data_IF_620849554908
#
_entry.id   IF_620849554908
#
_cell.length_a   1.000
_cell.length_b   1.000
_cell.length_c   1.000
_cell.angle_alpha   90.00
_cell.angle_beta   90.00
_cell.angle_gamma   90.00
#
_symmetry.space_group_name_H-M   'P 1'
#
loop_
_entity.id
_entity.type
_entity.pdbx_description
1 polymer ?
#
# COMPACT_ATOMS: atom_id res chain seq x y z
N UNK A 1 45.76 64.49 4.50
CA UNK A 1 45.12 65.26 5.33
C UNK A 1 43.51 64.76 5.70
N UNK A 2 43.09 64.37 6.89
CA UNK A 2 41.69 64.58 7.28
C UNK A 2 40.73 64.87 6.47
N UNK A 3 39.22 63.79 6.43
CA UNK A 3 38.46 63.41 7.41
C UNK A 3 37.00 63.71 6.75
N UNK A 4 36.54 62.57 7.47
CA UNK A 4 34.75 62.38 7.22
C UNK A 4 33.56 63.05 6.63
N UNK A 5 32.82 62.55 6.05
CA UNK A 5 31.44 62.64 6.75
C UNK A 5 30.32 61.25 5.58
N UNK A 6 29.75 60.08 6.24
CA UNK A 6 28.42 59.90 6.14
C UNK A 6 27.36 60.31 7.26
N UNK A 7 26.20 60.09 6.87
CA UNK A 7 25.26 59.36 6.95
C UNK A 7 23.95 59.69 6.03
N UNK A 8 23.07 58.87 5.90
CA UNK A 8 21.60 58.62 5.93
C UNK A 8 20.81 59.59 5.04
N UNK A 9 20.18 58.75 3.98
CA UNK A 9 19.07 58.34 4.01
C UNK A 9 18.58 57.84 2.15
N UNK A 10 18.64 56.18 2.08
CA UNK A 10 17.50 55.24 1.15
C UNK A 10 16.77 54.13 2.20
N UNK A 11 16.02 54.38 2.37
CA UNK A 11 15.14 53.21 2.56
C UNK A 11 13.46 53.94 2.55
N UNK A 12 12.70 53.54 1.28
CA UNK A 12 11.66 53.70 1.26
C UNK A 12 11.23 53.93 -0.65
N UNK A 13 11.17 53.65 -1.52
CA UNK A 13 10.35 53.29 -2.62
C UNK A 13 10.89 52.26 -3.20
N UNK A 14 10.29 50.78 -3.61
CA UNK A 14 10.13 49.98 -4.52
C UNK A 14 9.02 48.70 -3.77
N UNK A 15 7.93 48.87 -3.33
CA UNK A 15 6.45 47.95 -3.64
C UNK A 15 5.71 48.55 -4.42
N UNK A 16 5.75 47.92 -5.54
CA UNK A 16 4.08 47.83 -6.34
C UNK A 16 4.43 47.11 -7.74
N UNK A 17 4.16 46.34 -8.20
CA UNK A 17 4.12 45.60 -9.37
C UNK A 17 4.95 44.41 -9.65
N UNK A 18 4.09 43.09 -9.13
CA UNK A 18 4.08 41.73 -9.86
C UNK A 18 3.39 41.14 -9.41
N UNK A 19 1.64 40.99 -9.94
CA UNK A 19 0.56 40.70 -9.45
C UNK A 19 0.61 39.82 -10.50
N UNK A 20 0.74 38.33 -10.72
CA UNK A 20 0.11 37.70 -11.70
C UNK A 20 -0.34 35.77 -10.54
N UNK A 21 -1.87 36.07 -10.83
CA UNK A 21 -2.65 35.24 -9.57
C UNK A 21 -2.48 33.43 -10.56
N UNK A 22 -2.16 32.74 -9.54
CA UNK A 22 -2.34 31.33 -9.66
C UNK A 22 -3.31 31.16 -8.95
N UNK A 23 -4.59 30.10 -9.31
CA UNK A 23 -5.20 30.05 -8.73
C UNK A 23 -5.15 28.71 -7.81
N UNK A 24 -5.82 29.08 -6.53
CA UNK A 24 -5.83 28.47 -5.05
C UNK A 24 -6.57 27.55 -5.28
N UNK A 25 -6.40 26.01 -4.76
CA UNK A 25 -7.24 24.72 -5.09
C UNK A 25 -7.97 24.81 -3.77
N UNK A 26 -8.97 25.54 -3.10
CA UNK A 26 -9.52 25.90 -1.74
C UNK A 26 -10.66 24.77 -1.94
N UNK A 27 -10.67 23.69 -1.63
CA UNK A 27 -11.71 22.69 -0.90
C UNK A 27 -11.68 22.94 -0.05
N UNK A 28 -13.24 23.40 0.64
CA UNK A 28 -13.47 23.32 2.05
C UNK A 28 -14.63 22.41 2.39
N UNK A 29 -14.22 21.03 3.44
CA UNK A 29 -14.56 20.59 3.56
C UNK A 29 -15.33 20.64 4.90
N UNK A 30 -16.30 21.18 5.52
CA UNK A 30 -16.97 21.62 6.95
C UNK A 30 -16.90 20.29 7.68
N UNK A 31 -16.05 20.07 8.59
CA UNK A 31 -16.32 19.12 9.55
C UNK A 31 -17.36 19.74 10.26
N UNK A 32 -18.48 19.20 11.00
CA UNK A 32 -19.38 19.05 11.98
C UNK A 32 -18.90 18.32 13.41
N UNK A 33 -18.34 19.09 14.35
CA UNK A 33 -18.39 18.10 15.93
C UNK A 33 -19.23 18.24 16.70
N UNK A 34 -19.54 16.38 16.86
CA UNK A 34 -19.84 16.12 17.64
C UNK A 34 -19.22 15.76 19.06
N UNK A 35 -19.73 16.19 20.26
CA UNK A 35 -18.47 16.05 21.17
C UNK A 35 -19.29 14.68 22.04
N UNK A 36 -18.28 13.81 22.68
CA UNK A 36 -18.74 13.59 24.17
C UNK A 36 -17.64 13.10 25.12
N UNK A 37 -18.02 12.37 26.12
CA UNK A 37 -16.90 13.07 27.29
C UNK A 37 -16.01 11.62 27.89
N UNK A 38 -15.48 11.78 28.57
CA UNK A 38 -14.06 10.62 28.86
C UNK A 38 -14.49 9.79 30.12
N UNK A 39 -13.90 8.49 30.07
CA UNK A 39 -14.19 7.67 30.78
C UNK A 39 -12.95 7.45 31.34
N UNK A 40 -13.22 6.79 32.43
CA UNK A 40 -11.85 6.98 33.51
C UNK A 40 -11.01 5.74 33.65
N UNK A 41 -9.72 6.27 34.22
CA UNK A 41 -8.52 5.35 33.40
C UNK A 41 -8.75 3.74 34.96
N UNK A 42 -8.45 2.85 33.96
CA UNK A 42 -7.20 1.68 35.00
C UNK A 42 -5.67 1.65 34.16
N UNK A 43 -4.80 2.01 35.51
CA UNK A 43 -3.24 1.52 35.32
C UNK A 43 -3.05 0.01 35.38
N UNK A 44 -2.48 -0.32 34.51
CA UNK A 44 -1.59 -1.49 34.98
C UNK A 44 -0.16 -1.81 34.42
N UNK A 45 0.86 -1.79 34.86
CA UNK A 45 2.28 -2.33 34.59
C UNK A 45 1.89 -3.62 34.95
N UNK A 46 3.23 -4.45 34.29
CA UNK A 46 3.47 -5.71 34.32
C UNK A 46 2.83 -6.78 33.56
N UNK A 47 3.63 -7.32 32.95
CA UNK A 47 4.05 -8.84 32.56
C UNK A 47 4.78 -9.37 31.53
N UNK A 48 6.06 -9.49 31.45
CA UNK A 48 7.56 -10.25 31.39
C UNK A 48 6.59 -11.65 30.91
N UNK A 49 7.39 -11.49 29.49
CA UNK A 49 7.92 -13.29 28.91
C UNK A 49 7.42 -14.57 29.38
N UNK A 50 6.58 -15.09 28.53
CA UNK A 50 6.56 -16.42 28.70
C UNK A 50 6.15 -16.82 27.27
N UNK A 51 7.31 -17.76 26.77
CA UNK A 51 7.35 -19.28 26.22
C UNK A 51 6.23 -19.01 25.24
N UNK A 52 6.97 -19.40 23.91
CA UNK A 52 6.29 -19.88 22.46
C UNK A 52 5.83 -21.55 23.16
N UNK A 53 4.41 -21.62 22.82
CA UNK A 53 4.09 -23.15 23.21
C UNK A 53 2.74 -22.57 21.85
N UNK A 54 3.24 -23.76 20.80
CA UNK A 54 2.02 -23.66 19.69
C UNK A 54 0.68 -23.99 20.59
N UNK A 55 0.05 -22.94 20.27
CA UNK A 55 -1.93 -23.29 20.18
C UNK A 55 -1.96 -23.76 18.87
N UNK A 56 -2.85 -24.68 19.24
CA UNK A 56 -3.22 -25.48 17.58
C UNK A 56 -4.44 -24.42 16.84
N UNK A 57 -4.14 -24.10 15.45
CA UNK A 57 -4.50 -23.27 14.87
C UNK A 57 -6.39 -23.08 14.90
N UNK A 58 -6.88 -22.95 15.06
CA UNK A 58 -8.57 -22.67 14.86
C UNK A 58 -9.01 -23.25 13.69
N UNK A 59 -9.48 -24.77 12.86
CA UNK A 59 -10.04 -24.63 11.79
C UNK A 59 -10.73 -23.12 11.23
N UNK A 60 -10.37 -22.65 10.29
CA UNK A 60 -11.13 -21.79 9.49
C UNK A 60 -13.08 -21.94 8.60
N UNK A 61 -13.69 -21.47 9.07
CA UNK A 61 -14.90 -22.07 8.49
C UNK A 61 -15.11 -21.43 6.95
N UNK A 62 -13.82 -21.31 6.22
CA UNK A 62 -14.08 -20.93 4.85
C UNK A 62 -14.25 -22.52 4.45
N UNK A 63 -15.53 -22.66 4.15
CA UNK A 63 -15.46 -24.04 3.55
C UNK A 63 -15.35 -24.19 1.86
N UNK A 64 -13.96 -25.16 1.46
CA UNK A 64 -13.81 -25.09 0.16
C UNK A 64 -15.28 -24.36 -0.85
N UNK A 65 -15.06 -24.16 -2.03
CA UNK A 65 -16.33 -23.74 -2.58
C UNK A 65 -16.36 -25.37 -3.50
N UNK A 66 -17.60 -25.83 -3.12
CA UNK A 66 -17.81 -27.28 -4.49
C UNK A 66 -18.11 -26.78 -5.18
N UNK A 67 -17.36 -28.00 -6.05
CA UNK A 67 -16.93 -28.15 -7.50
C UNK A 67 -17.98 -27.22 -8.51
N UNK A 68 -17.30 -26.63 -9.37
CA UNK A 68 -18.00 -25.90 -10.69
C UNK A 68 -19.42 -27.24 -11.29
N UNK A 69 -20.45 -26.66 -11.25
CA UNK A 69 -21.36 -26.18 -12.26
C UNK A 69 -21.31 -25.84 -13.50
N UNK A 70 -21.09 -26.31 -14.79
CA UNK A 70 -21.54 -25.62 -15.97
C UNK A 70 -21.62 -24.54 -16.85
N UNK A 71 -22.73 -23.83 -15.83
CA UNK A 71 -23.45 -23.00 -16.37
C UNK A 71 -23.10 -21.72 -17.22
N UNK A 72 -22.49 -21.78 -18.49
CA UNK A 72 -22.37 -20.88 -19.17
C UNK A 72 -22.66 -19.22 -18.98
N UNK A 73 -22.13 -18.49 -17.60
CA UNK A 73 -22.23 -17.52 -17.67
C UNK A 73 -21.03 -17.39 -16.66
N UNK A 74 -20.22 -16.25 -17.15
CA UNK A 74 -19.27 -15.87 -16.83
C UNK A 74 -18.79 -14.83 -15.75
N UNK A 75 -19.74 -15.13 -14.44
CA UNK A 75 -19.65 -14.42 -13.25
C UNK A 75 -17.96 -13.59 -13.12
N UNK A 76 -18.58 -12.78 -12.35
CA UNK A 76 -16.79 -12.05 -11.71
C UNK A 76 -16.75 -13.12 -10.64
N UNK A 77 -15.38 -13.42 -10.66
CA UNK A 77 -14.72 -14.08 -9.61
C UNK A 77 -15.09 -13.07 -8.30
N UNK A 78 -14.56 -11.91 -8.22
CA UNK A 78 -14.79 -10.92 -6.94
C UNK A 78 -15.87 -10.18 -6.90
N UNK A 79 -17.39 -11.17 -6.35
CA UNK A 79 -17.86 -9.97 -5.79
C UNK A 79 -17.88 -8.86 -5.34
N UNK A 80 -16.95 -8.71 -4.21
CA UNK A 80 -16.71 -7.68 -3.66
C UNK A 80 -15.46 -7.62 -2.79
N UNK A 81 -14.50 -6.37 -3.12
CA UNK A 81 -13.52 -6.25 -3.01
C UNK A 81 -13.06 -4.93 -1.95
N UNK A 82 -12.45 -4.89 -0.53
CA UNK A 82 -11.73 -4.15 0.02
C UNK A 82 -10.20 -3.86 -0.17
N UNK A 83 -9.69 -3.27 -0.99
CA UNK A 83 -8.65 -3.29 -1.37
C UNK A 83 -7.64 -2.59 -0.47
N UNK A 84 -6.99 -3.40 0.92
CA UNK A 84 -5.96 -2.30 1.88
C UNK A 84 -4.68 -1.93 0.74
N UNK A 85 -4.34 -1.04 0.13
CA UNK A 85 -3.22 -0.27 -0.30
C UNK A 85 -2.49 0.51 0.43
N UNK A 86 -1.67 -0.54 0.92
CA UNK A 86 -0.14 -0.17 2.12
C UNK A 86 1.06 0.93 1.02
N UNK A 87 0.98 1.79 1.83
CA UNK A 87 1.88 2.58 0.63
C UNK A 87 3.11 1.58 0.12
N UNK A 88 3.93 1.71 -1.56
CA UNK A 88 4.91 1.12 -1.66
C UNK A 88 4.92 -0.55 -1.86
N UNK A 89 4.02 -1.08 -1.88
CA UNK A 89 3.57 -2.53 -1.97
C UNK A 89 2.86 -2.75 -3.20
N UNK A 90 3.28 -2.17 -4.25
CA UNK A 90 2.91 -2.60 -5.91
C UNK A 90 1.66 -2.18 -6.04
N UNK A 91 1.56 -0.61 -6.17
CA UNK A 91 0.25 0.52 -7.26
C UNK A 91 -0.69 -0.25 -7.95
N UNK A 92 0.12 -1.31 -8.93
CA UNK A 92 -0.22 -1.97 -10.15
C UNK A 92 -1.22 -3.00 -9.57
N UNK A 93 -0.90 -3.93 -7.98
CA UNK A 93 -2.27 -4.93 -7.71
C UNK A 93 -3.51 -4.91 -8.23
N UNK A 94 -3.69 -2.94 -7.73
CA UNK A 94 -5.50 -2.74 -8.38
C UNK A 94 -5.60 -3.15 -9.38
N UNK A 95 -4.69 -3.48 -10.91
CA UNK A 95 -5.64 -3.70 -12.08
C UNK A 95 -5.87 -5.22 -11.84
N UNK A 96 -5.17 -6.31 -11.52
CA UNK A 96 -6.12 -7.77 -11.07
C UNK A 96 -7.15 -7.69 -10.31
N UNK A 97 -7.17 -6.76 -9.21
CA UNK A 97 -8.39 -6.50 -8.25
C UNK A 97 -9.58 -5.80 -9.44
N UNK A 98 -9.58 -5.33 -10.22
CA UNK A 98 -10.12 -4.47 -11.18
C UNK A 98 -10.74 -5.53 -11.84
N UNK A 99 -9.31 -6.69 -13.25
CA UNK A 99 -10.07 -7.40 -13.84
C UNK A 99 -10.77 -8.66 -12.84
N UNK A 100 -10.65 -8.82 -11.84
CA UNK A 100 -11.91 -9.92 -10.98
C UNK A 100 -12.72 -9.47 -10.71
N UNK A 101 -13.00 -7.92 -10.47
CA UNK A 101 -14.25 -7.48 -9.82
C UNK A 101 -15.28 -6.96 -11.21
N UNK A 102 -14.39 -7.42 -12.50
CA UNK A 102 -15.36 -6.97 -13.58
C UNK A 102 -14.71 -7.78 -14.48
N UNK A 103 -15.45 -8.58 -15.21
CA UNK A 103 -14.54 -9.73 -16.45
C UNK A 103 -14.83 -8.87 -18.27
N UNK A 104 -16.15 -8.11 -17.96
CA UNK A 104 -16.23 -6.90 -19.23
C UNK A 104 -15.07 -6.34 -19.33
N UNK A 105 -14.17 -5.42 -18.29
CA UNK A 105 -13.01 -4.81 -18.67
C UNK A 105 -12.51 -5.48 -19.95
N UNK A 106 -12.15 -3.98 -20.90
CA UNK A 106 -11.09 -4.57 -22.15
C UNK A 106 -9.60 -5.16 -21.47
N UNK A 107 -9.31 -5.99 -21.98
CA UNK A 107 -8.19 -6.88 -21.34
C UNK A 107 -6.35 -5.72 -21.23
N UNK A 108 -6.84 -4.46 -22.27
CA UNK A 108 -5.48 -3.67 -21.76
C UNK A 108 -6.06 -2.49 -21.25
N UNK A 109 -7.31 -2.53 -20.18
CA UNK A 109 -7.65 -2.06 -19.20
C UNK A 109 -6.70 -2.16 -17.73
N UNK A 110 -5.44 -1.33 -17.59
CA UNK A 110 -4.93 -1.14 -16.56
C UNK A 110 -4.35 0.40 -15.96
N UNK A 111 -3.57 0.40 -14.58
CA UNK A 111 -3.19 1.58 -14.03
C UNK A 111 -2.82 2.08 -14.38
N UNK A 112 -2.23 3.26 -14.98
CA UNK A 112 -0.95 3.77 -16.25
C UNK A 112 -0.33 3.94 -15.56
N UNK A 113 1.18 3.57 -16.03
CA UNK A 113 2.09 4.00 -15.88
C UNK A 113 2.82 5.31 -15.17
N UNK A 114 3.66 5.73 -14.33
CA UNK A 114 4.00 7.17 -13.53
C UNK A 114 4.49 7.33 -14.85
N UNK A 115 3.68 8.94 -14.51
CA UNK A 115 4.40 9.64 -16.01
C UNK A 115 3.88 9.57 -17.29
N UNK A 116 2.89 9.07 -17.52
CA UNK A 116 1.98 8.76 -18.55
C UNK A 116 0.54 9.29 -18.65
N UNK A 117 0.54 9.51 -16.79
CA UNK A 117 -0.87 10.86 -16.62
C UNK A 117 -0.26 11.81 -15.48
N UNK A 118 -0.92 12.97 -15.75
CA UNK A 118 -1.23 14.29 -14.59
C UNK A 118 -2.06 13.60 -12.72
N UNK A 119 -1.03 13.70 -11.79
CA UNK A 119 -1.99 12.79 -10.92
C UNK A 119 -2.02 11.80 -9.90
N UNK A 120 -2.79 10.85 -9.88
CA UNK A 120 -2.75 9.92 -9.15
C UNK A 120 -3.16 8.46 -9.84
N UNK A 121 -2.41 7.50 -10.36
CA UNK A 121 -2.43 6.81 -10.97
C UNK A 121 -4.28 6.11 -10.86
N UNK A 122 -4.29 5.71 -9.48
CA UNK A 122 -5.91 4.84 -9.67
C UNK A 122 -7.03 6.02 -10.07
N UNK A 123 -7.00 7.25 -9.85
CA UNK A 123 -7.76 8.25 -9.59
C UNK A 123 -7.96 8.06 -11.24
N UNK A 124 -7.07 8.29 -12.09
CA UNK A 124 -6.62 8.26 -13.60
C UNK A 124 -7.59 6.95 -13.86
N UNK A 125 -7.06 5.85 -13.93
CA UNK A 125 -7.76 4.96 -14.31
C UNK A 125 -9.43 4.78 -14.35
N UNK A 126 -9.88 5.34 -13.16
CA UNK A 126 -11.32 5.42 -12.16
C UNK A 126 -12.09 6.37 -13.03
N UNK A 127 -11.20 7.66 -13.55
CA UNK A 127 -12.02 8.27 -14.59
C UNK A 127 -12.28 7.88 -15.97
N UNK A 128 -11.26 6.66 -16.73
CA UNK A 128 -11.69 5.88 -17.81
C UNK A 128 -12.50 4.77 -17.56
N UNK A 129 -12.67 3.83 -16.00
CA UNK A 129 -13.88 3.51 -15.67
C UNK A 129 -14.12 3.52 -14.20
N UNK A 130 -14.90 4.23 -14.46
CA UNK A 130 -15.62 5.10 -13.05
C UNK A 130 -16.52 3.81 -12.74
N UNK A 131 -16.39 4.12 -11.03
CA UNK A 131 -16.73 3.38 -10.08
C UNK A 131 -18.50 2.66 -9.92
N UNK A 132 -18.55 3.34 -10.05
CA UNK A 132 -20.51 3.22 -10.62
C UNK A 132 -20.93 2.61 -11.74
N UNK A 133 -20.28 2.89 -12.56
CA UNK A 133 -20.86 1.91 -14.53
C UNK A 133 -20.16 0.96 -14.42
N UNK A 134 -18.57 0.73 -13.98
CA UNK A 134 -17.63 -0.61 -14.28
C UNK A 134 -17.96 -1.28 -13.15
N UNK A 135 -18.05 -1.16 -12.20
CA UNK A 135 -18.05 -2.11 -10.99
C UNK A 135 -19.00 -2.07 -9.99
N UNK A 136 -20.12 -1.18 -10.28
CA UNK A 136 -21.43 -1.96 -9.55
C UNK A 136 -21.60 -1.72 -7.98
N UNK A 137 -20.25 -0.76 -7.46
CA UNK A 137 -20.52 -1.16 -5.76
C UNK A 137 -19.88 -2.18 -5.03
N UNK A 138 -19.03 -3.02 -6.01
CA UNK A 138 -18.06 -3.96 -5.51
C UNK A 138 -16.95 -3.41 -4.51
N UNK A 139 -16.36 -2.47 -4.71
CA UNK A 139 -15.16 -1.87 -3.74
C UNK A 139 -15.29 -1.18 -2.67
N UNK A 140 -14.79 -1.31 -1.81
CA UNK A 140 -14.21 -0.43 -0.76
C UNK A 140 -13.99 1.09 -0.91
N UNK A 141 -14.67 1.71 -1.38
CA UNK A 141 -14.37 3.48 -1.73
C UNK A 141 -13.84 4.45 -1.35
N UNK A 142 -13.36 4.01 -0.31
CA UNK A 142 -12.54 5.45 0.60
C UNK A 142 -13.04 6.47 0.04
N UNK A 143 -14.05 7.05 0.18
CA UNK A 143 -14.40 8.57 -0.57
C UNK A 143 -14.23 8.55 -1.83
N UNK A 144 -14.69 7.69 -2.72
CA UNK A 144 -14.73 7.57 -4.14
C UNK A 144 -13.27 7.32 -4.82
N UNK A 145 -11.82 6.90 -3.59
CA UNK A 145 -10.30 6.51 -4.24
C UNK A 145 -9.85 5.07 -3.82
N UNK A 146 -10.60 3.88 -4.30
CA UNK A 146 -10.26 2.55 -3.99
C UNK A 146 -8.72 2.01 -3.53
N UNK A 147 -8.10 3.14 -4.02
CA UNK A 147 -6.56 3.27 -3.90
C UNK A 147 -5.87 4.29 -2.98
N UNK A 148 -6.87 4.43 -1.76
CA UNK A 148 -6.35 5.18 -1.05
C UNK A 148 -5.63 4.32 0.41
N UNK A 149 -5.03 4.99 0.86
CA UNK A 149 -4.00 4.69 1.97
C UNK A 149 -4.71 4.39 3.19
N UNK A 150 -6.25 4.54 3.31
CA UNK A 150 -6.98 5.25 4.15
C UNK A 150 -6.93 3.25 4.75
N UNK A 151 -6.75 3.27 6.53
CA UNK A 151 -6.52 2.49 7.40
C UNK A 151 -8.37 1.32 7.86
N UNK A 152 -7.98 0.09 7.67
CA UNK A 152 -9.54 -0.43 8.41
C UNK A 152 -9.99 0.11 9.85
N UNK A 153 -10.81 0.88 9.32
CA UNK A 153 -11.88 1.32 10.71
C UNK A 153 -12.76 -0.16 10.88
N UNK A 154 -12.97 -0.10 11.92
CA UNK A 154 -14.09 -1.37 12.67
C UNK A 154 -15.34 -1.58 11.85
N UNK A 155 -15.98 -0.81 11.67
CA UNK A 155 -17.15 -0.94 10.62
C UNK A 155 -16.90 -1.17 9.25
N UNK A 156 -15.31 -0.75 8.82
CA UNK A 156 -15.32 -1.35 7.32
C UNK A 156 -14.90 -2.84 7.80
N UNK A 157 -14.07 -3.31 8.25
CA UNK A 157 -13.61 -3.98 9.22
C UNK A 157 -14.79 -5.68 9.36
N UNK A 158 -16.03 -4.93 10.01
CA UNK A 158 -17.10 -5.67 10.09
C UNK A 158 -17.96 -5.44 8.70
N UNK A 159 -17.65 -5.17 7.88
CA UNK A 159 -18.41 -5.26 6.55
C UNK A 159 -18.18 -5.50 5.83
N UNK A 160 -16.55 -6.09 5.70
CA UNK A 160 -15.65 -6.12 4.26
C UNK A 160 -15.05 -8.08 4.83
N UNK A 161 -14.80 -8.01 6.35
CA UNK A 161 -14.55 -9.34 6.83
C UNK A 161 -14.27 -10.80 5.89
N UNK A 162 -13.19 -10.92 4.97
CA UNK A 162 -13.42 -11.93 4.28
C UNK A 162 -13.25 -11.59 2.59
N UNK A 163 -13.35 -10.42 2.68
CA UNK A 163 -13.00 -9.86 1.14
C UNK A 163 -12.19 -9.10 1.13
N UNK A 164 -11.37 -8.42 2.08
CA UNK A 164 -10.11 -7.97 2.23
C UNK A 164 -9.07 -8.44 1.61
N UNK A 165 -7.89 -7.66 0.23
CA UNK A 165 -6.98 -7.14 -0.54
C UNK A 165 -6.08 -6.76 -0.11
N UNK A 166 -4.63 -7.34 -0.22
CA UNK A 166 -3.55 -6.47 0.33
C UNK A 166 -2.43 -7.45 -0.27
N UNK A 167 -1.40 -6.53 -0.88
CA UNK A 167 -0.28 -7.04 -1.08
C UNK A 167 0.63 -6.00 -0.32
N UNK A 168 1.69 -7.11 0.77
CA UNK A 168 2.88 -6.90 1.87
C UNK A 168 4.24 -6.58 1.09
N UNK A 169 5.26 -5.97 1.92
CA UNK A 169 6.30 -6.01 1.84
C UNK A 169 7.11 -6.24 2.65
N UNK A 170 8.75 -6.39 2.64
CA UNK A 170 9.52 -6.65 3.86
C UNK A 170 9.83 -5.38 4.56
N UNK A 171 9.82 -4.97 5.59
CA UNK A 171 9.50 -3.85 6.02
C UNK A 171 10.70 -2.82 5.84
N UNK A 172 11.76 -3.28 5.80
CA UNK A 172 12.98 -2.66 5.49
C UNK A 172 12.89 -1.95 3.94
N UNK A 173 12.51 -2.98 3.26
CA UNK A 173 12.56 -2.68 1.88
C UNK A 173 11.31 -1.57 0.94
N UNK A 174 10.48 -1.47 2.08
CA UNK A 174 9.21 -0.76 1.85
C UNK A 174 9.24 0.43 2.63
N UNK A 175 10.34 0.61 3.59
CA UNK A 175 10.52 2.00 4.49
C UNK A 175 12.00 2.51 3.36
N UNK A 176 12.51 1.49 2.70
CA UNK A 176 13.57 2.60 1.72
C UNK A 176 13.46 2.96 0.80
N UNK A 177 11.85 2.58 0.26
CA UNK A 177 11.19 2.53 -1.17
C UNK A 177 10.22 3.92 -0.72
N UNK A 178 9.84 3.85 0.89
CA UNK A 178 9.43 4.69 0.69
C UNK A 178 10.14 6.35 1.61
N UNK A 179 11.13 6.28 1.91
CA UNK A 179 12.29 6.93 1.90
C UNK A 179 12.79 7.98 0.36
N UNK A 180 12.91 6.59 -0.40
CA UNK A 180 13.31 7.21 -1.75
C UNK A 180 11.71 7.75 -2.16
N UNK A 181 11.07 7.74 -2.18
CA UNK A 181 9.60 8.46 -2.79
C UNK A 181 8.94 9.66 -1.63
N UNK A 182 9.29 9.84 -0.66
CA UNK A 182 8.66 10.75 0.10
C UNK A 182 9.59 11.18 0.81
N UNK A 183 10.53 10.49 1.18
CA UNK A 183 11.67 11.03 1.55
C UNK A 183 12.55 12.86 1.08
N UNK A 184 13.46 11.82 0.36
CA UNK A 184 14.54 12.79 -0.47
C UNK A 184 14.77 13.99 0.18
N UNK A 185 15.00 14.79 -0.81
CA UNK A 185 15.27 16.45 -0.84
C UNK A 185 14.29 17.10 -0.17
N UNK A 186 12.93 16.56 0.03
CA UNK A 186 11.91 17.45 0.75
C UNK A 186 11.55 17.41 2.71
N UNK A 187 12.09 16.19 2.96
CA UNK A 187 12.03 15.82 4.17
C UNK A 187 13.31 16.66 4.72
N UNK A 188 14.83 16.65 3.97
CA UNK A 188 15.79 16.88 4.34
C UNK A 188 15.76 18.15 4.53
N UNK A 189 15.24 19.26 4.03
CA UNK A 189 15.27 20.69 3.95
C UNK A 189 14.28 20.90 5.21
N UNK A 190 13.46 20.07 6.11
CA UNK A 190 12.40 20.04 6.83
C UNK A 190 13.67 19.60 8.47
N UNK A 191 14.96 19.40 8.10
CA UNK A 191 15.40 18.20 8.89
C UNK A 191 15.50 17.11 9.75
N UNK A 192 14.57 16.48 8.57
CA UNK A 192 14.00 14.81 8.69
C UNK A 192 14.88 14.50 8.14
N UNK A 193 16.26 13.58 8.20
CA UNK A 193 17.08 12.65 7.68
C UNK A 193 16.53 10.97 7.64
N UNK A 194 16.81 10.18 7.20
CA UNK A 194 16.82 8.93 6.29
C UNK A 194 16.21 8.21 7.89
N UNK A 195 17.39 7.61 9.06
CA UNK A 195 16.93 7.61 10.47
C UNK A 195 16.09 7.84 10.53
N UNK A 196 15.86 9.10 10.73
CA UNK A 196 14.92 9.64 11.79
C UNK A 196 13.10 9.57 10.89
N UNK A 197 12.91 9.33 9.34
CA UNK A 197 12.15 8.78 8.64
C UNK A 197 12.01 7.86 8.88
N UNK A 198 12.87 6.65 8.71
CA UNK A 198 12.56 5.44 9.03
C UNK A 198 11.78 5.06 10.70
N UNK A 199 12.26 5.85 11.43
CA UNK A 199 12.06 5.85 12.84
C UNK A 199 10.11 6.61 13.05
N UNK A 200 10.31 7.70 11.75
CA UNK A 200 8.75 8.22 11.95
C UNK A 200 7.68 7.05 11.43
N UNK A 201 7.90 6.12 10.02
CA UNK A 201 7.13 5.45 9.70
C UNK A 201 7.19 4.08 10.94
N UNK A 202 7.23 3.66 11.69
CA UNK A 202 7.53 2.63 12.25
C UNK A 202 6.08 2.03 12.25
N UNK A 203 5.09 0.68 12.55
CA UNK A 203 4.30 0.03 12.63
C UNK A 203 3.20 0.60 11.40
N UNK A 204 4.02 0.61 10.20
CA UNK A 204 2.73 1.82 9.42
C UNK A 204 1.66 0.65 8.96
N UNK A 205 2.29 -0.26 7.90
CA UNK A 205 1.37 -1.34 7.86
C UNK A 205 0.46 -1.84 8.76
N UNK A 206 0.86 -1.72 9.88
CA UNK A 206 0.59 -2.77 11.24
C UNK A 206 -0.56 -1.30 11.88
N UNK A 207 -0.21 -0.21 11.94
CA UNK A 207 -1.13 0.94 12.06
C UNK A 207 -2.46 0.82 11.29
N UNK A 208 -2.17 0.40 10.04
CA UNK A 208 -3.20 0.70 8.57
C UNK A 208 -3.70 -0.62 9.04
N UNK A 209 -3.72 -2.06 8.99
CA UNK A 209 -4.42 -2.90 9.52
C UNK A 209 -5.13 -3.02 10.66
N UNK A 210 -4.70 -2.57 11.66
CA UNK A 210 -5.37 -2.10 13.31
C UNK A 210 -6.50 -1.09 12.91
N UNK A 211 -6.31 -0.27 11.83
CA UNK A 211 -7.23 1.20 12.28
C UNK A 211 -7.26 2.08 12.86
N UNK A 212 -5.54 2.26 12.96
CA UNK A 212 -4.95 3.05 13.72
C UNK A 212 -4.61 4.67 13.46
N UNK A 213 -3.92 4.46 12.02
CA UNK A 213 -3.61 5.74 11.16
C UNK A 213 -3.85 5.76 9.91
N UNK A 214 -3.68 6.51 9.19
CA UNK A 214 -3.54 5.95 7.37
C UNK A 214 -2.35 6.38 7.11
N UNK A 215 -1.80 5.40 6.14
CA UNK A 215 -1.02 5.24 5.82
C UNK A 215 0.09 6.82 4.98
N UNK A 216 -0.68 7.40 4.75
CA UNK A 216 0.16 8.55 4.53
C UNK A 216 0.61 10.13 5.67
N UNK A 217 0.03 9.67 6.89
CA UNK A 217 0.27 10.68 7.52
C UNK A 217 1.66 10.83 8.12
N UNK A 218 2.25 9.61 8.63
CA UNK A 218 3.80 10.05 8.69
C UNK A 218 4.22 9.42 7.98
N UNK A 219 4.33 9.19 6.48
CA UNK A 219 5.03 8.91 5.08
C UNK A 219 5.40 10.53 4.47
N UNK A 220 4.51 11.00 4.72
CA UNK A 220 5.15 12.40 4.51
C UNK A 220 5.39 13.45 5.75
N UNK A 221 6.27 14.49 5.25
CA UNK A 221 6.97 15.01 5.94
C UNK A 221 6.08 16.37 6.65
N UNK A 222 5.68 16.96 5.86
CA UNK A 222 4.85 18.48 5.95
C UNK A 222 3.89 17.75 7.14
N UNK A 223 3.53 16.65 7.20
CA UNK A 223 1.61 16.19 8.12
C UNK A 223 2.78 15.67 9.15
N UNK A 224 1.82 15.92 10.21
CA UNK A 224 2.36 15.49 11.36
C UNK A 224 1.81 14.03 11.54
N UNK A 225 3.27 13.82 12.18
CA UNK A 225 2.73 12.21 12.23
C UNK A 225 2.81 11.89 14.32
N UNK A 226 1.38 11.43 14.37
CA UNK A 226 0.82 11.12 16.15
C UNK A 226 2.04 10.28 16.55
N UNK A 227 2.40 10.06 17.40
CA UNK A 227 3.08 8.94 18.33
C UNK A 227 2.46 7.75 18.47
N UNK A 228 1.73 7.21 18.06
CA UNK A 228 1.08 6.29 18.30
C UNK A 228 1.53 4.85 18.25
N UNK A 229 1.31 4.11 19.38
CA UNK A 229 1.86 2.77 19.37
C UNK A 229 1.08 1.64 18.89
N UNK A 230 1.33 0.70 17.59
CA UNK A 230 0.83 0.01 17.25
C UNK A 230 0.25 -1.03 17.42
N UNK A 231 -1.13 -1.44 17.56
CA UNK A 231 -1.58 -2.24 18.12
C UNK A 231 -1.69 -3.79 17.02
N UNK A 232 -0.47 -4.01 17.08
CA UNK A 232 0.12 -5.30 16.94
C UNK A 232 -0.91 -6.93 16.70
N UNK A 233 -1.08 -6.88 17.95
CA UNK A 233 -2.02 -7.92 18.21
C UNK A 233 -3.82 -7.93 17.75
N UNK A 234 -4.03 -6.47 17.09
CA UNK A 234 -5.49 -6.06 16.47
C UNK A 234 -5.19 -6.32 14.97
N UNK A 235 -4.06 -6.09 14.48
CA UNK A 235 -3.59 -6.08 12.85
C UNK A 235 -3.12 -7.59 12.53
N UNK A 236 -2.82 -8.47 13.38
CA UNK A 236 -2.60 -9.93 13.18
C UNK A 236 -3.72 -10.55 13.16
N UNK A 237 -4.98 -10.33 13.98
CA UNK A 237 -6.11 -11.17 13.89
C UNK A 237 -7.18 -10.52 13.14
N UNK A 238 -6.87 -8.88 12.24
CA UNK A 238 -7.29 -8.58 11.55
C UNK A 238 -7.02 -9.10 9.84
N UNK A 239 -5.39 -9.36 9.92
CA UNK A 239 -5.25 -10.24 8.69
C UNK A 239 -5.56 -11.66 8.78
N UNK A 240 -5.99 -12.67 9.81
CA UNK A 240 -6.61 -13.63 9.65
C UNK A 240 -7.49 -13.43 8.42
N UNK A 241 -8.27 -12.68 8.83
CA UNK A 241 -9.83 -12.82 7.85
C UNK A 241 -9.79 -11.91 6.68
N UNK A 242 -8.46 -11.73 5.63
CA UNK A 242 -8.09 -11.07 4.61
C UNK A 242 -8.37 -12.69 3.41
N UNK A 243 -8.91 -12.00 2.51
CA UNK A 243 -9.27 -13.43 1.17
C UNK A 243 -7.67 -13.48 0.63
N UNK A 244 -7.34 -12.45 0.45
CA UNK A 244 -5.89 -12.74 -0.27
C UNK A 244 -4.83 -11.63 0.39
N UNK A 245 -3.78 -12.27 0.30
CA UNK A 245 -2.65 -11.65 0.97
C UNK A 245 -1.60 -12.28 0.23
N UNK A 246 -0.93 -11.02 -0.55
CA UNK A 246 -0.07 -11.78 -1.44
C UNK A 246 1.74 -10.39 -0.98
N UNK A 247 3.00 -11.30 -1.49
CA UNK A 247 3.85 -10.23 -1.13
C UNK A 247 4.58 -9.87 -2.51
N UNK A 248 5.12 -8.40 -2.13
CA UNK A 248 5.64 -7.91 -3.56
C UNK A 248 7.08 -8.39 -3.75
N UNK A 249 7.90 -8.54 -3.13
CA UNK A 249 9.18 -9.58 -3.23
C UNK A 249 8.90 -10.33 -4.40
N UNK A 250 7.38 -11.32 -3.99
CA UNK A 250 7.51 -12.62 -4.53
C UNK A 250 6.28 -12.00 -5.49
N UNK A 251 6.31 -11.06 -6.43
CA UNK A 251 5.43 -10.47 -7.15
C UNK A 251 4.45 -11.34 -8.46
N UNK A 252 5.25 -11.86 -9.10
CA UNK A 252 4.67 -12.58 -10.36
C UNK A 252 3.98 -13.84 -9.64
N UNK A 253 4.65 -14.64 -8.76
CA UNK A 253 3.92 -15.60 -7.43
C UNK A 253 2.58 -15.70 -7.14
N UNK A 254 2.60 -13.94 -6.67
CA UNK A 254 1.41 -13.36 -5.73
C UNK A 254 -0.06 -13.18 -6.77
N UNK A 255 0.35 -12.40 -8.25
CA UNK A 255 -0.48 -11.98 -9.15
C UNK A 255 -0.69 -13.73 -9.66
N UNK A 256 -0.70 -14.70 -9.63
CA UNK A 256 -0.15 -16.12 -9.81
C UNK A 256 -1.37 -16.80 -9.04
N UNK A 257 -0.91 -16.63 -7.78
CA UNK A 257 -1.77 -17.23 -6.77
C UNK A 257 -2.93 -16.38 -6.41
N UNK A 258 -3.11 -15.30 -6.73
CA UNK A 258 -4.94 -14.45 -6.74
C UNK A 258 -5.60 -15.14 -7.84
N UNK A 259 -5.01 -15.70 -8.99
CA UNK A 259 -5.57 -16.30 -10.20
C UNK A 259 -6.42 -17.35 -9.47
N UNK A 260 -5.03 -18.44 -9.11
CA UNK A 260 -5.31 -19.63 -9.01
C UNK A 260 -6.23 -19.70 -6.93
N UNK A 261 -6.35 -18.52 -6.73
CA UNK A 261 -7.90 -18.53 -5.70
C UNK A 261 -8.78 -18.01 -5.90
N UNK A 262 -8.99 -17.40 -6.53
CA UNK A 262 -10.29 -16.45 -7.54
C UNK A 262 -10.94 -17.04 -8.34
N UNK A 263 -10.14 -17.75 -9.72
CA UNK A 263 -10.39 -18.07 -10.68
C UNK A 263 -10.68 -17.45 -12.04
N UNK A 264 -10.13 -15.75 -11.52
CA UNK A 264 -10.20 -14.98 -12.88
C UNK A 264 -9.10 -15.02 -14.06
N UNK A 265 -9.54 -14.48 -15.41
CA UNK A 265 -8.20 -14.77 -16.14
C UNK A 265 -6.96 -13.63 -15.39
N UNK A 266 -5.88 -14.12 -16.20
CA UNK A 266 -4.50 -13.35 -15.81
C UNK A 266 -4.03 -12.46 -17.37
N UNK A 267 -4.10 -11.40 -16.99
CA UNK A 267 -3.56 -10.29 -18.22
C UNK A 267 -2.36 -10.08 -17.95
N UNK A 268 -1.04 -9.38 -19.21
CA UNK A 268 -0.50 -9.32 -19.40
C UNK A 268 -0.06 -7.79 -18.88
N UNK A 269 -0.95 -7.07 -18.72
CA UNK A 269 -0.93 -5.99 -17.53
C UNK A 269 -0.82 -5.75 -16.16
N UNK A 270 -1.14 -6.82 -15.40
CA UNK A 270 -1.16 -7.24 -14.06
C UNK A 270 0.38 -7.32 -13.89
N UNK A 271 1.42 -7.46 -14.31
CA UNK A 271 2.53 -7.90 -14.68
C UNK A 271 3.79 -6.45 -14.80
N UNK A 272 2.84 -5.63 -15.53
CA UNK A 272 3.66 -4.00 -15.83
C UNK A 272 3.87 -3.52 -14.06
N UNK A 273 5.29 -3.29 -14.10
CA UNK A 273 5.54 -2.45 -13.08
C UNK A 273 5.42 -0.55 -13.47
N UNK A 274 3.79 -0.37 -13.06
CA UNK A 274 3.25 0.81 -13.26
C UNK A 274 4.27 2.15 -12.79
N UNK A 275 5.28 1.78 -11.46
CA UNK A 275 5.82 3.07 -10.75
C UNK A 275 7.38 2.52 -10.80
N UNK A 276 8.11 2.51 -12.25
CA UNK A 276 9.46 1.72 -11.99
C UNK A 276 10.36 2.72 -11.09
N UNK A 277 11.18 2.44 -10.03
CA UNK A 277 12.34 3.10 -9.33
C UNK A 277 13.31 3.37 -10.46
N UNK A 278 13.83 4.19 -11.45
CA UNK A 278 15.26 4.69 -11.28
C UNK A 278 16.01 4.87 -10.44
N UNK A 279 16.47 3.34 -9.73
CA UNK A 279 18.13 3.58 -9.03
C UNK A 279 18.75 3.99 -9.60
N UNK A 280 19.26 5.44 -9.76
CA UNK A 280 20.53 6.02 -10.99
C UNK A 280 21.38 5.04 -10.47
N UNK A 281 22.11 4.55 -11.38
CA UNK A 281 23.78 4.03 -10.89
C UNK A 281 24.83 4.43 -10.38
N UNK A 282 24.01 5.66 -9.76
CA UNK A 282 25.19 6.61 -9.00
C UNK A 282 24.62 6.10 -7.38
N UNK A 283 23.26 5.83 -7.12
CA UNK A 283 23.16 5.92 -5.69
C UNK A 283 24.13 4.75 -5.35
N UNK A 284 24.73 5.43 -4.20
CA UNK A 284 25.78 4.56 -3.75
C UNK A 284 25.12 3.93 -2.39
N UNK A 285 26.08 2.63 -2.89
CA UNK A 285 25.57 1.53 -2.09
C UNK A 285 25.14 1.83 -0.72
N UNK A 286 26.40 2.99 -0.47
CA UNK A 286 26.59 3.60 0.94
C UNK A 286 24.76 4.16 1.45
N UNK A 287 24.41 4.81 0.76
CA UNK A 287 23.32 5.09 0.98
C UNK A 287 21.85 4.01 1.22
N UNK A 288 22.03 3.21 0.96
CA UNK A 288 20.91 2.14 1.85
C UNK A 288 21.21 1.21 2.74
N UNK A 289 22.76 1.14 2.81
CA UNK A 289 23.54 0.58 3.82
C UNK A 289 23.04 1.71 5.42
N UNK A 290 23.53 3.20 5.19
CA UNK A 290 23.08 3.80 6.16
C UNK A 290 21.87 4.40 6.29
N UNK A 291 21.49 3.69 5.62
CA UNK A 291 19.02 3.78 5.67
C UNK A 291 19.22 2.65 6.28
N UNK A 292 19.48 1.47 6.56
CA UNK A 292 19.37 0.43 7.43
C UNK A 292 20.46 0.20 8.69
N UNK A 293 21.44 1.28 8.63
CA UNK A 293 22.18 1.47 10.17
C UNK A 293 21.24 1.53 11.69
N UNK A 294 21.32 0.08 12.24
CA UNK A 294 19.81 0.78 13.29
C UNK A 294 18.55 0.65 12.62
N UNK A 295 17.69 0.86 11.44
CA UNK A 295 16.78 0.33 11.53
C UNK A 295 16.17 -1.07 11.75
N UNK A 296 14.87 -1.12 12.82
CA UNK A 296 14.05 -2.17 12.57
C UNK A 296 12.81 -1.57 13.38
N UNK A 297 12.08 -2.44 12.60
CA UNK A 297 10.43 -1.98 12.53
C UNK A 297 9.50 -3.26 13.48
N UNK A 298 9.33 -3.53 14.86
CA UNK A 298 9.14 -5.05 14.97
C UNK A 298 8.24 -5.40 15.14
N UNK A 299 7.28 -4.03 14.72
CA UNK A 299 5.79 -4.06 14.65
C UNK A 299 5.39 -4.51 13.24
N UNK A 300 6.38 -3.65 12.11
CA UNK A 300 6.01 -4.30 10.60
C UNK A 300 6.21 -5.89 10.33
N UNK A 301 7.63 -5.97 11.33
CA UNK A 301 7.95 -7.24 11.19
C UNK A 301 7.12 -8.62 11.60
N UNK A 302 6.63 -8.33 12.73
CA UNK A 302 5.49 -9.30 13.14
C UNK A 302 4.75 -9.62 12.19
N UNK A 303 3.86 -7.99 11.67
CA UNK A 303 2.76 -8.30 10.65
C UNK A 303 2.95 -9.30 9.32
N UNK A 304 4.35 -8.86 8.86
CA UNK A 304 4.86 -9.12 7.62
C UNK A 304 5.19 -10.68 7.73
N UNK A 305 6.18 -10.92 9.03
CA UNK A 305 6.13 -12.51 9.38
C UNK A 305 4.83 -13.31 9.21
N UNK A 306 4.00 -13.10 9.30
CA UNK A 306 2.26 -13.49 9.75
C UNK A 306 1.25 -13.23 8.29
N UNK A 307 1.83 -12.48 7.75
CA UNK A 307 1.29 -11.77 6.26
C UNK A 307 2.21 -13.27 4.88
N UNK A 308 3.73 -13.74 5.45
CA UNK A 308 4.62 -14.53 4.86
C UNK A 308 3.90 -15.68 4.84
N UNK A 309 3.51 -16.04 6.29
CA UNK A 309 2.67 -17.42 6.26
C UNK A 309 1.58 -17.61 6.15
N UNK A 310 0.69 -16.98 5.72
CA UNK A 310 -0.35 -16.91 5.12
C UNK A 310 -0.22 -17.25 3.66
N UNK A 311 0.90 -16.12 3.14
CA UNK A 311 0.81 -16.23 1.34
C UNK A 311 1.39 -17.61 0.96
N UNK A 312 2.54 -18.30 2.02
CA UNK A 312 2.78 -19.22 1.63
C UNK A 312 2.25 -20.90 1.66
N UNK A 313 1.73 -20.25 2.96
CA UNK A 313 0.04 -21.33 3.32
C UNK A 313 -0.66 -21.46 2.11
N UNK A 314 -1.11 -20.62 1.19
CA UNK A 314 -2.13 -20.27 0.34
C UNK A 314 -1.64 -20.63 -1.11
N UNK A 315 -0.35 -20.66 -1.20
CA UNK A 315 0.99 -21.46 -2.25
C UNK A 315 0.45 -22.43 -2.45
N UNK A 316 1.21 -22.87 -0.68
CA UNK A 316 1.03 -24.84 -1.20
C UNK A 316 -0.53 -25.09 -1.04
N UNK A 317 -1.53 -24.83 -0.43
CA UNK A 317 -2.71 -24.91 -0.41
C UNK A 317 -3.33 -25.55 -2.05
N UNK A 318 -3.30 -24.13 -2.88
CA UNK A 318 -3.30 -23.99 -4.19
C UNK A 318 -2.40 -24.58 -5.22
N UNK A 319 -1.66 -25.57 -4.88
CA UNK A 319 -0.28 -25.91 -5.83
C UNK A 319 0.15 -25.02 -6.61
N UNK A 320 0.19 -24.11 -5.77
CA UNK A 320 0.93 -22.88 -6.84
C UNK A 320 2.57 -22.85 -6.99
N UNK A 321 3.19 -23.40 -8.27
CA UNK A 321 4.64 -23.28 -8.78
C UNK A 321 4.72 -22.44 -10.06
N UNK A 322 5.79 -22.33 -10.43
CA UNK A 322 6.16 -21.54 -11.38
C UNK A 322 5.84 -22.22 -12.63
N UNK A 323 5.98 -23.87 -12.97
CA UNK A 323 5.05 -24.57 -13.72
C UNK A 323 3.57 -24.34 -13.57
N UNK A 324 2.92 -24.61 -12.58
CA UNK A 324 1.84 -24.48 -12.61
C UNK A 324 0.96 -22.82 -13.00
N UNK A 325 1.91 -22.31 -12.83
CA UNK A 325 1.34 -19.80 -12.79
C UNK A 325 1.57 -20.29 -14.92
N UNK A 326 2.06 -20.91 -15.20
CA UNK A 326 2.53 -20.97 -16.85
C UNK A 326 0.90 -21.69 -17.33
N UNK A 327 0.51 -22.38 -16.65
CA UNK A 327 -0.82 -22.67 -17.28
C UNK A 327 -1.64 -21.63 -16.84
N UNK A 328 -1.74 -21.38 -15.55
CA UNK A 328 -2.89 -20.48 -15.10
C UNK A 328 -2.95 -19.28 -15.42
N UNK A 329 -1.66 -18.52 -16.07
CA UNK A 329 -1.33 -17.28 -16.53
C UNK A 329 -0.69 -17.62 -17.76
N UNK A 330 -0.93 -18.49 -18.96
CA UNK A 330 -0.78 -18.92 -20.01
C UNK A 330 -0.33 -17.63 -21.19
N UNK A 331 -0.69 -16.48 -20.68
CA UNK A 331 -0.38 -15.34 -21.65
C UNK A 331 0.62 -14.52 -21.27
N UNK A 332 1.36 -14.97 -20.10
CA UNK A 332 2.70 -14.37 -19.75
C UNK A 332 3.58 -15.86 -19.23
N UNK A 333 3.37 -16.87 -19.68
CA UNK A 333 4.43 -18.04 -19.39
C UNK A 333 5.70 -17.93 -19.20
N UNK A 334 6.22 -16.82 -19.99
CA UNK A 334 7.64 -16.53 -19.89
C UNK A 334 8.18 -15.36 -18.62
N UNK A 335 7.10 -14.94 -17.74
CA UNK A 335 7.58 -14.71 -16.58
C UNK A 335 7.94 -15.28 -15.85
N UNK A 336 7.59 -16.76 -15.98
CA UNK A 336 7.40 -17.88 -14.95
C UNK A 336 8.36 -18.92 -15.46
N UNK A 337 9.51 -18.68 -16.61
CA UNK A 337 10.52 -18.76 -16.83
C UNK A 337 11.75 -18.56 -16.24
N UNK A 338 12.47 -19.37 -15.59
CA UNK A 338 13.72 -19.15 -15.27
C UNK A 338 14.67 -17.84 -15.83
N UNK A 339 14.29 -17.53 -17.04
CA UNK A 339 14.58 -16.62 -17.46
C UNK A 339 14.07 -14.98 -16.63
N UNK A 340 12.36 -15.53 -17.04
CA UNK A 340 12.08 -14.42 -16.46
C UNK A 340 12.02 -14.15 -15.29
N UNK A 341 12.30 -14.88 -14.15
CA UNK A 341 12.37 -14.97 -12.80
C UNK A 341 13.52 -13.71 -12.33
N UNK A 342 14.70 -13.58 -13.77
CA UNK A 342 15.63 -12.77 -13.69
C UNK A 342 15.60 -11.56 -13.81
N UNK A 343 14.71 -11.35 -14.46
CA UNK A 343 13.62 -10.04 -14.74
C UNK A 343 13.37 -9.24 -14.14
N UNK A 344 12.52 -10.55 -12.95
CA UNK A 344 11.43 -9.46 -12.20
C UNK A 344 11.94 -9.32 -10.79
N UNK A 345 13.13 -9.48 -10.59
CA UNK A 345 14.60 -9.01 -9.66
C UNK A 345 14.57 -7.40 -9.66
N UNK A 346 14.11 -6.73 -11.06
CA UNK A 346 14.49 -5.59 -11.73
C UNK A 346 13.17 -4.29 -11.33
N UNK A 347 12.28 -5.45 -10.75
CA UNK A 347 11.00 -4.24 -10.48
C UNK A 347 11.01 -3.32 -9.19
N UNK A 348 12.31 -3.07 -8.33
CA UNK A 348 12.43 -2.45 -7.17
C UNK A 348 12.80 -1.29 -7.60
#
# INVERSE_FOLDING_TARGET
>A
MAAFALPLLLALLSRELFSSALPRCDAEERDTAAVSPPASGRSLLQAQAAVWGGAPVAEDPLAAPTALGSGGGTASACTRVAWLHIPKCGTSFGTSLFHCANVSLPEEAHIPAQGTVEGYLVPSFLTQYPLDLWFQGRFWTKGGNVGSHTEIKEDVWRSFKGHFFAMFRKPSARAYSSWKFFGGTHCTRQGIYSANYAQRILGLATKMVAGQANGRDCSRCDTPCEKLQPDVDLALSRLGGFRFVGLTEEWALSVCLFHAMTGSECFPSEFLNVRPTHYSKSAEPDDEKRFFDGYHDPYDEALYERASAIFWANVAKHNVTRERCRHTCSRVQHIFSPEGALLSFDVD
#
